data_IF_739512623165
#
_entry.id   IF_739512623165
#
_cell.length_a   1.000
_cell.length_b   1.000
_cell.length_c   1.000
_cell.angle_alpha   90.00
_cell.angle_beta   90.00
_cell.angle_gamma   90.00
#
_symmetry.space_group_name_H-M   'P 1'
#
loop_
_entity.id
_entity.type
_entity.pdbx_description
1 polymer ?
#
# COMPACT_ATOMS: atom_id res chain seq x y z
N UNK A 1 31.96 -32.88 44.19
CA UNK A 1 30.74 -33.00 44.07
C UNK A 1 30.73 -31.75 44.13
N UNK A 2 31.03 -30.85 44.95
CA UNK A 2 30.44 -29.26 45.09
C UNK A 2 30.92 -28.41 43.72
N UNK A 3 31.81 -28.39 43.34
CA UNK A 3 32.10 -27.81 41.70
C UNK A 3 31.79 -28.42 40.64
N UNK A 4 30.93 -29.20 40.82
CA UNK A 4 30.08 -29.40 39.50
C UNK A 4 28.94 -29.13 39.64
N UNK A 5 28.05 -28.68 40.41
CA UNK A 5 26.64 -28.20 41.37
C UNK A 5 27.01 -26.30 41.04
N UNK A 6 28.13 -26.13 41.35
CA UNK A 6 28.07 -24.55 41.25
C UNK A 6 28.42 -24.45 39.70
N UNK A 7 29.17 -25.28 39.20
CA UNK A 7 28.84 -25.29 37.39
C UNK A 7 28.04 -25.23 36.47
N UNK A 8 27.24 -26.40 36.87
CA UNK A 8 25.77 -26.33 36.82
C UNK A 8 24.75 -25.22 36.99
N UNK A 9 24.90 -24.41 38.19
CA UNK A 9 24.03 -23.61 38.21
C UNK A 9 24.65 -21.86 37.28
N UNK A 10 25.50 -22.34 37.46
CA UNK A 10 26.24 -20.88 36.19
C UNK A 10 25.89 -21.32 35.36
N UNK A 11 25.70 -22.33 34.66
CA UNK A 11 25.55 -22.37 32.97
C UNK A 11 23.96 -22.46 32.59
N UNK A 12 23.00 -22.61 33.92
CA UNK A 12 21.68 -22.28 34.33
C UNK A 12 21.51 -20.78 34.46
N UNK A 13 22.36 -20.30 34.73
CA UNK A 13 21.92 -18.19 34.78
C UNK A 13 22.16 -17.87 33.51
N UNK A 14 23.23 -18.58 32.94
CA UNK A 14 24.17 -17.90 31.39
C UNK A 14 23.23 -18.29 30.26
N UNK A 15 22.16 -19.57 30.53
CA UNK A 15 21.37 -19.71 29.43
C UNK A 15 19.79 -18.83 30.05
N UNK A 16 19.52 -18.25 31.63
CA UNK A 16 18.23 -17.79 31.21
C UNK A 16 18.36 -16.46 30.79
N UNK A 17 20.17 -15.78 30.90
CA UNK A 17 20.03 -14.21 30.64
C UNK A 17 20.62 -14.26 28.84
N UNK A 18 20.92 -15.51 28.07
CA UNK A 18 21.21 -15.37 26.92
C UNK A 18 19.27 -15.60 26.24
N UNK A 19 18.70 -16.61 26.91
CA UNK A 19 16.98 -16.69 26.80
C UNK A 19 16.64 -15.19 26.69
N UNK A 20 16.72 -14.58 27.67
CA UNK A 20 16.32 -13.44 27.46
C UNK A 20 16.56 -12.19 26.93
N UNK A 21 17.89 -12.44 26.75
CA UNK A 21 18.44 -11.64 25.77
C UNK A 21 17.91 -11.88 24.39
N UNK A 22 17.16 -12.98 23.82
CA UNK A 22 17.11 -13.11 22.49
C UNK A 22 15.47 -12.80 22.71
N UNK A 23 14.77 -13.00 23.46
CA UNK A 23 13.52 -12.59 23.65
C UNK A 23 13.56 -10.94 23.45
N UNK A 24 14.26 -9.88 23.61
CA UNK A 24 13.94 -8.78 24.20
C UNK A 24 14.89 -8.58 22.39
N UNK A 25 15.83 -9.13 21.77
CA UNK A 25 15.73 -8.90 20.33
C UNK A 25 14.49 -9.33 19.36
N UNK A 26 14.10 -9.93 19.51
CA UNK A 26 12.55 -10.66 18.89
C UNK A 26 11.32 -9.41 19.29
N UNK A 27 11.55 -9.17 20.44
CA UNK A 27 10.43 -8.15 20.51
C UNK A 27 10.86 -6.60 19.77
N UNK A 28 12.31 -6.14 20.17
CA UNK A 28 12.49 -5.14 19.10
C UNK A 28 12.15 -5.21 17.76
N UNK A 29 12.97 -6.22 17.31
CA UNK A 29 12.40 -6.18 15.97
C UNK A 29 11.20 -6.40 15.52
N UNK A 30 10.55 -7.25 16.22
CA UNK A 30 8.94 -6.96 15.59
C UNK A 30 8.35 -5.83 15.88
N UNK A 31 8.76 -4.91 17.09
CA UNK A 31 8.11 -3.28 17.18
C UNK A 31 8.60 -2.54 15.92
N UNK A 32 10.42 -2.45 15.61
CA UNK A 32 11.03 -2.05 14.31
C UNK A 32 10.37 -2.12 12.95
N UNK A 33 9.97 -3.53 12.33
CA UNK A 33 9.52 -3.92 11.53
C UNK A 33 7.94 -3.47 11.47
N UNK A 34 6.88 -3.49 12.79
CA UNK A 34 5.37 -3.14 12.95
C UNK A 34 6.09 -1.40 13.06
N UNK A 35 6.63 -0.61 12.96
CA UNK A 35 7.00 1.01 13.07
C UNK A 35 7.51 1.38 11.45
N UNK A 36 8.50 0.27 10.72
CA UNK A 36 8.62 0.52 9.40
C UNK A 36 7.24 0.31 8.90
N UNK A 37 7.01 -0.54 8.39
CA UNK A 37 5.40 -1.39 7.82
C UNK A 37 4.64 -0.62 7.74
N UNK A 38 4.38 0.38 9.20
CA UNK A 38 3.21 1.26 9.21
C UNK A 38 3.94 2.78 8.43
N UNK A 39 5.00 3.08 8.56
CA UNK A 39 6.12 3.80 7.39
C UNK A 39 5.39 3.97 6.15
N UNK A 40 5.24 2.61 5.99
CA UNK A 40 5.46 1.49 4.38
C UNK A 40 3.73 2.12 4.02
N UNK A 41 3.25 2.98 4.62
CA UNK A 41 1.66 3.69 3.96
C UNK A 41 2.00 4.10 2.45
N UNK A 42 3.17 3.96 2.15
CA UNK A 42 2.99 4.47 0.38
C UNK A 42 1.71 4.48 -0.25
N UNK A 43 0.48 5.38 -0.04
CA UNK A 43 -0.30 5.26 -1.02
C UNK A 43 -1.55 3.96 -0.84
N UNK A 44 -1.51 3.86 0.53
CA UNK A 44 -2.79 2.24 0.86
C UNK A 44 -4.41 3.51 0.28
N UNK A 45 -4.82 2.49 -0.99
CA UNK A 45 -5.85 2.92 -1.60
C UNK A 45 -7.02 3.35 -0.69
N UNK A 46 -7.17 3.76 0.24
CA UNK A 46 -8.46 4.00 1.24
C UNK A 46 -9.09 5.58 0.55
N UNK A 47 -10.25 5.10 0.28
CA UNK A 47 -10.88 6.66 -0.57
C UNK A 47 -11.07 7.84 -0.13
N UNK A 48 -11.06 7.81 0.74
CA UNK A 48 -11.60 9.42 2.08
C UNK A 48 -9.73 9.54 2.31
N UNK A 49 -8.94 8.73 2.96
CA UNK A 49 -7.76 8.67 3.54
C UNK A 49 -6.26 9.83 2.66
N UNK A 50 -6.59 8.71 1.24
CA UNK A 50 -5.53 9.56 0.71
C UNK A 50 -5.59 10.66 0.14
N UNK A 51 -7.24 10.90 -0.59
CA UNK A 51 -7.65 11.94 -1.31
C UNK A 51 -7.58 13.46 -0.05
N UNK A 52 -8.07 13.14 1.30
CA UNK A 52 -7.87 14.31 1.98
C UNK A 52 -6.75 14.32 2.90
N UNK A 53 -5.86 13.27 2.69
CA UNK A 53 -4.09 13.49 2.70
C UNK A 53 -3.50 14.46 1.44
N UNK A 54 -3.76 14.47 0.40
CA UNK A 54 -3.70 14.95 -0.67
C UNK A 54 -3.69 16.33 -0.67
N UNK A 55 -5.28 16.97 0.11
CA UNK A 55 -5.51 18.55 0.05
C UNK A 55 -4.48 18.75 1.16
N UNK A 56 -4.58 18.42 2.11
CA UNK A 56 -3.78 18.41 3.31
C UNK A 56 -1.90 18.60 2.69
N UNK A 57 -1.17 18.35 2.28
CA UNK A 57 -0.15 17.57 1.65
C UNK A 57 -0.16 18.76 0.70
N UNK A 58 -1.20 19.40 -0.01
CA UNK A 58 -1.06 20.53 -0.90
C UNK A 58 -1.61 21.71 -0.64
N UNK A 59 -1.95 22.08 1.31
CA UNK A 59 -2.63 22.68 1.45
C UNK A 59 -3.65 23.76 0.76
N UNK A 60 -4.68 23.02 0.35
CA UNK A 60 -5.73 24.07 -0.74
C UNK A 60 -6.36 24.80 0.42
N UNK A 61 -6.46 25.96 -0.49
CA UNK A 61 -7.26 26.95 0.27
C UNK A 61 -8.75 26.92 -0.16
N UNK A 62 -9.79 27.43 0.78
CA UNK A 62 -11.54 26.98 0.34
C UNK A 62 -11.79 26.83 -1.39
N UNK A 63 -11.03 27.96 -2.03
CA UNK A 63 -11.48 27.86 -2.99
C UNK A 63 -10.75 26.99 -4.31
N UNK A 64 -9.68 25.98 -3.96
CA UNK A 64 -8.92 25.39 -4.73
C UNK A 64 -9.71 23.72 -4.35
N UNK A 65 -9.98 23.55 -3.09
CA UNK A 65 -11.07 23.00 -2.85
C UNK A 65 -12.00 22.23 -3.54
N UNK A 66 -12.86 23.65 -3.59
CA UNK A 66 -14.18 23.83 -4.53
C UNK A 66 -13.59 23.53 -6.07
N UNK A 67 -13.10 23.76 -6.10
CA UNK A 67 -12.57 23.53 -7.87
C UNK A 67 -11.82 22.01 -7.84
N UNK A 68 -11.42 21.61 -6.95
CA UNK A 68 -11.13 20.16 -7.39
C UNK A 68 -12.42 19.41 -6.73
N UNK A 69 -13.13 19.65 -5.87
CA UNK A 69 -14.39 18.99 -5.71
C UNK A 69 -15.49 18.69 -6.77
N UNK A 70 -15.48 19.80 -7.42
CA UNK A 70 -15.94 19.71 -9.29
C UNK A 70 -15.99 19.05 -9.62
N UNK A 71 -15.00 17.87 -9.87
CA UNK A 71 -14.65 16.40 -10.20
C UNK A 71 -14.65 15.59 -9.65
N UNK A 72 -14.41 15.79 -8.51
CA UNK A 72 -14.26 14.42 -7.32
C UNK A 72 -15.48 13.06 -7.67
N UNK A 73 -16.88 13.56 -7.75
CA UNK A 73 -17.80 12.41 -7.86
C UNK A 73 -18.04 11.88 -8.89
N UNK A 74 -17.24 12.28 -10.39
CA UNK A 74 -17.21 11.36 -11.27
C UNK A 74 -15.71 10.43 -11.04
N UNK A 75 -14.95 10.70 -10.52
CA UNK A 75 -14.09 10.23 -10.14
C UNK A 75 -14.10 9.15 -9.48
N UNK A 76 -14.70 9.37 -8.25
CA UNK A 76 -14.93 8.49 -7.25
C UNK A 76 -15.82 7.47 -7.96
N UNK A 77 -16.78 7.43 -8.46
CA UNK A 77 -18.00 6.32 -9.34
C UNK A 77 -17.00 5.74 -10.14
N UNK A 78 -16.40 6.85 -11.37
CA UNK A 78 -15.57 5.90 -11.88
C UNK A 78 -14.70 4.97 -11.40
N UNK A 79 -13.69 5.35 -10.27
CA UNK A 79 -13.05 4.12 -9.74
C UNK A 79 -13.29 3.14 -8.88
N UNK A 80 -14.56 3.52 -8.45
CA UNK A 80 -15.28 2.02 -7.03
C UNK A 80 -15.85 1.21 -8.53
N UNK A 81 -16.24 2.15 -9.47
CA UNK A 81 -17.12 0.68 -10.47
C UNK A 81 -15.54 0.19 -10.87
N UNK A 82 -14.15 0.44 -11.53
CA UNK A 82 -13.18 -0.01 -11.82
C UNK A 82 -12.86 -1.07 -10.53
N UNK A 83 -12.85 -0.81 -9.55
CA UNK A 83 -12.51 -1.81 -8.04
C UNK A 83 -13.09 -2.63 -8.28
N UNK A 84 -14.51 -2.58 -8.50
CA UNK A 84 -15.68 -3.64 -8.22
C UNK A 84 -15.46 -4.98 -9.62
N UNK A 85 -15.24 -4.58 -10.74
CA UNK A 85 -14.87 -4.79 -11.87
C UNK A 85 -13.38 -5.56 -11.50
N UNK A 86 -12.57 -5.10 -10.73
CA UNK A 86 -11.08 -5.96 -10.70
C UNK A 86 -11.17 -6.89 -9.43
N UNK A 87 -12.29 -6.98 -8.60
CA UNK A 87 -12.45 -7.76 -7.55
C UNK A 87 -13.22 -9.06 -7.75
N UNK A 88 -14.23 -8.40 -8.95
CA UNK A 88 -14.70 -9.95 -9.19
C UNK A 88 -13.84 -10.38 -10.28
N UNK A 89 -13.24 -9.48 -10.85
CA UNK A 89 -11.76 -10.39 -12.10
C UNK A 89 -11.16 -11.37 -10.71
N UNK A 90 -10.30 -10.60 -9.96
CA UNK A 90 -9.38 -11.40 -9.20
C UNK A 90 -10.26 -12.96 -8.11
N UNK A 91 -12.04 -12.74 -8.00
CA UNK A 91 -12.37 -13.74 -7.29
C UNK A 91 -12.65 -15.00 -8.55
N UNK A 92 -12.75 -14.74 -9.78
CA UNK A 92 -12.63 -15.62 -11.26
C UNK A 92 -11.44 -16.22 -10.79
N UNK A 93 -10.45 -15.46 -10.69
CA UNK A 93 -8.91 -15.94 -10.88
C UNK A 93 -9.05 -16.97 -9.56
N UNK A 94 -9.12 -16.42 -8.94
CA UNK A 94 -9.07 -17.32 -7.80
C UNK A 94 -9.64 -18.59 -7.76
N UNK A 95 -10.76 -18.31 -8.20
CA UNK A 95 -11.76 -19.91 -8.80
C UNK A 95 -10.78 -20.83 -9.66
N UNK A 96 -10.58 -20.25 -10.78
CA UNK A 96 -9.49 -20.81 -12.06
C UNK A 96 -8.65 -21.23 -11.26
N UNK A 97 -7.66 -20.99 -10.26
CA UNK A 97 -6.59 -21.91 -9.44
C UNK A 97 -6.74 -22.91 -8.36
N UNK A 98 -8.21 -22.61 -8.28
CA UNK A 98 -8.96 -24.09 -7.29
C UNK A 98 -8.95 -25.21 -8.38
N UNK A 99 -9.88 -25.02 -9.41
CA UNK A 99 -10.15 -25.61 -10.40
C UNK A 99 -8.92 -26.32 -11.42
N UNK A 100 -8.26 -25.87 -11.88
CA UNK A 100 -6.79 -26.33 -12.20
C UNK A 100 -5.59 -26.35 -12.18
N UNK A 101 -5.05 -27.58 -12.31
CA UNK A 101 -4.03 -28.21 -11.53
C UNK A 101 -2.80 -27.58 -12.23
N UNK A 102 -3.14 -26.93 -13.28
CA UNK A 102 -1.74 -26.22 -14.54
C UNK A 102 -2.22 -25.10 -15.16
N UNK A 103 -0.88 -24.26 -15.47
CA UNK A 103 -1.00 -22.93 -16.01
C UNK A 103 -1.95 -23.14 -17.55
N UNK A 104 -3.48 -23.08 -17.07
CA UNK A 104 -4.37 -23.30 -18.54
C UNK A 104 -4.32 -22.24 -19.27
N UNK A 105 -4.57 -22.17 -20.61
CA UNK A 105 -4.91 -21.17 -21.50
C UNK A 105 -5.95 -20.18 -20.63
N UNK A 106 -6.85 -20.53 -19.92
CA UNK A 106 -8.10 -19.68 -18.89
C UNK A 106 -7.54 -18.74 -17.80
N UNK A 107 -6.55 -19.63 -16.91
CA UNK A 107 -5.68 -18.94 -16.09
C UNK A 107 -5.01 -17.97 -16.63
N UNK A 108 -4.18 -17.87 -17.80
CA UNK A 108 -3.19 -16.96 -18.42
C UNK A 108 -4.64 -15.88 -18.72
N UNK A 109 -5.61 -16.16 -19.54
CA UNK A 109 -6.22 -15.02 -20.26
C UNK A 109 -7.06 -14.75 -18.70
N UNK A 110 -7.32 -14.89 -17.78
CA UNK A 110 -8.19 -14.14 -16.29
C UNK A 110 -6.80 -13.24 -16.31
N UNK A 111 -5.42 -13.68 -16.12
CA UNK A 111 -4.44 -12.61 -15.57
C UNK A 111 -4.07 -11.45 -16.70
N UNK A 112 -4.40 -11.66 -17.55
CA UNK A 112 -4.11 -10.66 -18.89
C UNK A 112 -5.70 -9.92 -18.62
N UNK A 113 -6.13 -10.43 -18.76
CA UNK A 113 -8.15 -9.36 -18.05
C UNK A 113 -7.93 -8.56 -17.42
N UNK A 114 -7.19 -9.02 -15.66
CA UNK A 114 -6.86 -8.14 -14.83
C UNK A 114 -5.88 -6.86 -14.88
N UNK A 115 -4.60 -7.52 -15.60
CA UNK A 115 -4.05 -6.50 -16.32
C UNK A 115 -4.06 -5.55 -16.90
N UNK A 116 -5.85 -5.52 -17.74
CA UNK A 116 -6.40 -4.01 -18.72
C UNK A 116 -7.27 -3.70 -17.30
N UNK A 117 -7.97 -4.32 -16.24
CA UNK A 117 -8.20 -3.56 -15.68
C UNK A 117 -7.15 -2.89 -14.72
N UNK A 118 -6.63 -3.35 -13.94
CA UNK A 118 -5.48 -2.40 -13.57
C UNK A 118 -4.66 -1.51 -13.71
N UNK A 119 -4.56 -1.71 -15.63
CA UNK A 119 -3.84 -0.68 -16.32
C UNK A 119 -5.22 0.33 -16.27
N UNK A 120 -6.20 0.76 -16.42
CA UNK A 120 -7.38 1.18 -16.49
C UNK A 120 -7.51 2.00 -15.46
N UNK A 121 -7.25 1.64 -14.14
CA UNK A 121 -7.19 2.03 -12.57
C UNK A 121 -6.08 3.14 -12.84
N UNK A 122 -4.99 2.64 -13.47
CA UNK A 122 -3.68 3.56 -13.33
C UNK A 122 -3.57 4.87 -14.13
N UNK A 123 -4.83 4.27 -15.37
CA UNK A 123 -5.08 5.68 -16.51
C UNK A 123 -6.31 6.91 -16.15
N UNK A 124 -7.02 6.36 -14.97
CA UNK A 124 -7.74 7.41 -14.41
C UNK A 124 -7.24 8.08 -13.48
N UNK A 125 -6.28 6.98 -12.76
CA UNK A 125 -5.63 8.19 -11.77
C UNK A 125 -4.50 8.88 -12.06
N UNK A 126 -3.95 9.20 -13.21
CA UNK A 126 -3.48 9.46 -14.03
C UNK A 126 -4.24 10.75 -15.07
N UNK A 127 -5.36 10.88 -15.32
CA UNK A 127 -6.23 11.53 -16.15
C UNK A 127 -6.87 12.57 -14.31
N UNK A 128 -7.12 11.82 -13.20
CA UNK A 128 -7.35 12.49 -12.35
C UNK A 128 -6.34 13.73 -12.08
N UNK A 129 -5.12 13.40 -11.92
CA UNK A 129 -3.91 14.02 -11.68
C UNK A 129 -3.90 15.43 -12.34
N UNK A 130 -4.19 14.86 -13.90
CA UNK A 130 -4.05 16.12 -14.71
C UNK A 130 -5.71 17.33 -15.08
N UNK A 131 -6.68 16.92 -14.21
CA UNK A 131 -7.50 17.20 -13.80
C UNK A 131 -7.31 18.62 -12.76
N UNK A 132 -6.40 18.23 -11.47
CA UNK A 132 -6.18 18.33 -10.18
C UNK A 132 -5.55 19.63 -11.31
N UNK A 133 -4.23 19.23 -11.71
CA UNK A 133 -2.96 19.99 -12.18
C UNK A 133 -3.78 21.30 -13.52
N UNK A 134 -5.31 21.22 -13.60
CA UNK A 134 -6.01 22.73 -14.64
C UNK A 134 -6.25 23.73 -13.83
N UNK A 135 -6.63 23.33 -12.43
CA UNK A 135 -7.32 24.03 -11.54
C UNK A 135 -6.36 24.48 -10.33
N UNK A 136 -5.24 23.89 -10.04
CA UNK A 136 -4.50 24.60 -9.30
C UNK A 136 -3.43 25.23 -9.40
N UNK A 137 -3.05 26.57 -8.56
CA UNK A 137 -2.09 27.94 -8.47
C UNK A 137 -0.35 27.13 -8.94
N UNK A 138 0.33 27.61 -10.16
CA UNK A 138 1.66 26.85 -10.56
C UNK A 138 2.51 26.50 -9.02
N UNK A 139 2.37 26.78 -8.21
CA UNK A 139 3.37 26.27 -7.06
C UNK A 139 3.09 25.01 -6.64
N UNK A 140 1.59 24.91 -6.26
CA UNK A 140 0.54 23.89 -5.88
C UNK A 140 1.40 22.60 -7.08
N UNK A 141 1.47 22.99 -8.20
CA UNK A 141 1.59 21.98 -9.56
C UNK A 141 2.80 21.52 -9.65
N UNK A 142 4.28 22.55 -9.16
CA UNK A 142 5.18 21.65 -8.62
C UNK A 142 5.41 20.61 -7.68
N UNK A 143 4.51 20.99 -6.51
CA UNK A 143 4.45 20.01 -5.57
C UNK A 143 3.37 18.74 -5.81
N UNK A 144 2.84 19.36 -6.34
CA UNK A 144 1.47 17.64 -7.31
C UNK A 144 2.29 16.68 -8.15
N UNK A 145 3.27 17.51 -8.81
CA UNK A 145 4.19 16.72 -9.58
C UNK A 145 4.92 15.86 -9.20
N UNK A 146 5.79 16.34 -7.97
CA UNK A 146 6.54 15.97 -6.87
C UNK A 146 6.19 14.46 -6.45
N UNK A 147 5.45 15.05 -6.16
CA UNK A 147 4.36 13.78 -5.21
C UNK A 147 4.25 12.92 -6.47
N UNK A 148 3.82 13.11 -8.00
CA UNK A 148 3.58 12.26 -8.67
C UNK A 148 4.51 11.41 -9.01
N UNK A 149 5.58 11.97 -9.15
CA UNK A 149 6.89 11.12 -10.24
C UNK A 149 7.20 10.45 -8.49
N UNK A 150 7.10 10.64 -7.30
CA UNK A 150 7.45 9.71 -6.52
C UNK A 150 7.05 8.04 -6.09
N UNK A 151 5.41 8.98 -6.31
CA UNK A 151 4.52 7.59 -6.31
C UNK A 151 4.57 6.58 -7.22
N UNK A 152 5.45 7.01 -8.69
CA UNK A 152 5.50 6.07 -9.92
C UNK A 152 6.89 5.54 -9.84
N UNK A 153 7.77 6.05 -8.89
CA UNK A 153 9.34 5.78 -8.82
C UNK A 153 9.13 4.21 -8.76
N UNK A 154 8.30 3.41 -8.21
CA UNK A 154 8.34 1.76 -7.12
C UNK A 154 7.18 1.18 -8.37
N UNK A 155 8.06 0.15 -9.16
CA UNK A 155 7.12 -1.16 -9.86
C UNK A 155 6.17 -1.37 -8.78
N UNK A 156 5.07 -1.87 -8.99
CA UNK A 156 4.26 -2.61 -8.13
C UNK A 156 4.44 -3.83 -8.08
#
# INVERSE_FOLDING_TARGET
>A
MEEIKVRAKRIGTLAIWAALLVAVCVGVSYFVTGLMVRNEQSWEHDEELGHHWLHQELALTPSEVVAVDAFEPDYRRDRAKLLDDFNAQIAKLRGLLVEKDDFSPEVNAAIHELHVIHGTLQELSIRHYYEMMSVLPPEKKEKLRKLAVEALSEPE
#
